data_IF_313425819835
#
_entry.id   IF_313425819835
#
_cell.length_a   1.000
_cell.length_b   1.000
_cell.length_c   1.000
_cell.angle_alpha   90.00
_cell.angle_beta   90.00
_cell.angle_gamma   90.00
#
_symmetry.space_group_name_H-M   'P 1'
#
loop_
_entity.id
_entity.type
_entity.pdbx_description
1 polymer ?
#
# COMPACT_ATOMS: atom_id res chain seq x y z
N UNK A 1 9.86 -25.93 13.80
CA UNK A 1 9.25 -25.00 14.74
C UNK A 1 10.11 -24.42 15.61
N UNK A 2 10.01 -23.18 16.19
CA UNK A 2 11.01 -22.48 16.46
C UNK A 2 10.50 -22.89 18.09
N UNK A 3 11.67 -22.47 18.66
CA UNK A 3 10.95 -22.91 20.30
C UNK A 3 10.20 -21.79 20.99
N UNK A 4 9.93 -21.13 20.42
CA UNK A 4 9.22 -19.51 21.11
C UNK A 4 8.28 -19.13 20.66
N UNK A 5 7.84 -20.33 19.24
CA UNK A 5 6.89 -20.07 18.47
C UNK A 5 5.05 -19.82 19.65
N UNK A 6 4.63 -18.98 19.09
CA UNK A 6 3.73 -18.53 20.39
C UNK A 6 3.66 -17.67 21.40
N UNK A 7 5.00 -17.21 21.70
CA UNK A 7 5.28 -16.55 22.58
C UNK A 7 5.61 -15.33 22.28
N UNK A 8 5.27 -13.75 23.06
CA UNK A 8 5.54 -12.51 22.82
C UNK A 8 6.91 -12.21 22.21
N UNK A 9 6.82 -11.33 21.47
CA UNK A 9 8.15 -10.67 20.90
C UNK A 9 9.21 -10.12 22.02
N UNK A 10 9.85 -10.61 21.98
CA UNK A 10 10.68 -9.55 23.10
C UNK A 10 11.43 -8.79 22.40
N UNK A 11 12.65 -7.51 23.06
CA UNK A 11 13.03 -6.49 22.56
C UNK A 11 13.98 -7.19 21.36
N UNK A 12 14.96 -7.88 21.75
CA UNK A 12 15.82 -8.83 20.45
C UNK A 12 15.12 -9.25 19.45
N UNK A 13 14.20 -9.32 19.36
CA UNK A 13 13.17 -9.85 18.01
C UNK A 13 12.79 -8.78 17.11
N UNK A 14 12.95 -7.26 17.67
CA UNK A 14 12.31 -5.69 17.27
C UNK A 14 13.25 -5.23 16.37
N UNK A 15 13.00 -4.79 15.03
CA UNK A 15 13.60 -4.14 14.29
C UNK A 15 14.03 -2.37 14.75
N UNK A 16 15.59 -2.41 14.20
CA UNK A 16 15.40 -0.77 14.83
C UNK A 16 15.13 0.19 13.31
N UNK A 17 13.39 0.61 14.04
CA UNK A 17 12.84 1.20 12.87
C UNK A 17 13.58 2.27 12.16
N UNK A 18 14.65 3.76 13.31
CA UNK A 18 15.35 4.73 12.75
C UNK A 18 16.23 3.88 11.56
N UNK A 19 16.98 3.16 12.02
CA UNK A 19 18.25 2.40 11.27
C UNK A 19 17.07 2.37 9.99
N UNK A 20 16.25 1.06 9.88
CA UNK A 20 15.91 0.90 8.74
C UNK A 20 15.47 2.01 7.66
N UNK A 21 14.25 2.91 8.42
CA UNK A 21 14.39 4.03 7.73
C UNK A 21 15.85 4.69 6.83
N UNK A 22 16.64 4.96 7.73
CA UNK A 22 18.10 5.80 7.42
C UNK A 22 18.35 4.87 6.15
N UNK A 23 18.50 3.66 6.31
CA UNK A 23 18.41 2.72 5.29
C UNK A 23 18.42 2.81 3.78
N UNK A 24 16.73 3.27 3.89
CA UNK A 24 15.94 3.11 2.89
C UNK A 24 16.51 4.51 1.72
N UNK A 25 17.16 5.92 2.33
CA UNK A 25 17.77 6.28 1.75
C UNK A 25 19.12 6.17 1.58
N UNK A 26 20.22 5.89 2.35
CA UNK A 26 21.46 5.90 2.31
C UNK A 26 21.97 4.73 1.76
N UNK A 27 21.59 3.51 1.74
CA UNK A 27 21.32 2.30 0.53
C UNK A 27 20.93 2.28 -0.91
N UNK A 28 21.80 2.94 -2.17
CA UNK A 28 21.59 2.33 -3.51
C UNK A 28 21.74 1.17 -3.75
N UNK A 29 20.87 0.57 -4.84
CA UNK A 29 21.16 -0.75 -4.73
C UNK A 29 22.21 -1.02 -5.87
N UNK A 30 22.72 -2.05 -5.92
CA UNK A 30 23.69 -2.61 -7.01
C UNK A 30 22.88 -3.09 -8.04
N UNK A 31 22.86 -2.52 -9.66
CA UNK A 31 21.49 -2.50 -10.21
C UNK A 31 22.26 -4.39 -10.91
N UNK A 32 23.29 -4.63 -10.93
CA UNK A 32 24.13 -5.49 -11.54
C UNK A 32 23.62 -6.75 -10.76
N UNK A 33 23.48 -6.64 -9.89
CA UNK A 33 23.32 -7.48 -8.32
C UNK A 33 21.60 -8.05 -8.79
N UNK A 34 21.45 -9.18 -8.74
CA UNK A 34 19.53 -9.77 -9.15
C UNK A 34 18.87 -9.96 -7.87
N UNK A 35 19.92 -9.96 -6.51
CA UNK A 35 18.74 -9.68 -5.02
C UNK A 35 18.38 -8.43 -4.91
N UNK A 36 18.84 -7.68 -5.59
CA UNK A 36 18.65 -5.82 -5.40
C UNK A 36 17.79 -5.15 -6.30
N UNK A 37 17.76 -5.81 -7.66
CA UNK A 37 16.73 -5.84 -8.75
C UNK A 37 15.16 -5.45 -8.41
N UNK A 38 14.39 -4.54 -8.85
CA UNK A 38 12.86 -4.78 -9.15
C UNK A 38 12.59 -6.25 -9.71
N UNK A 39 12.23 -6.64 -8.58
CA UNK A 39 11.24 -8.54 -8.89
C UNK A 39 9.76 -7.68 -8.71
N UNK A 40 9.04 -7.14 -9.86
CA UNK A 40 7.45 -7.05 -9.64
C UNK A 40 6.89 -8.23 -10.53
N UNK A 41 6.54 -8.63 -9.57
CA UNK A 41 5.43 -9.88 -9.78
C UNK A 41 3.67 -9.39 -9.68
N UNK A 42 2.78 -10.34 -9.15
CA UNK A 42 1.26 -10.54 -9.22
C UNK A 42 1.19 -9.57 -7.51
N UNK A 43 2.10 -9.78 -6.99
CA UNK A 43 1.99 -9.23 -5.69
C UNK A 43 2.87 -8.07 -5.26
N UNK A 44 3.36 -7.09 -6.33
CA UNK A 44 4.07 -5.95 -6.35
C UNK A 44 5.60 -6.64 -5.86
N UNK A 45 6.40 -5.69 -5.69
CA UNK A 45 8.42 -5.34 -5.26
C UNK A 45 8.19 -5.72 -3.93
N UNK A 46 8.74 -6.72 -3.34
CA UNK A 46 8.94 -6.67 -1.81
C UNK A 46 10.67 -6.68 -1.98
N UNK A 47 10.76 -6.47 -0.28
CA UNK A 47 12.36 -6.59 -0.04
C UNK A 47 12.61 -5.55 1.31
N UNK A 48 13.72 -5.92 1.62
CA UNK A 48 14.07 -4.60 3.31
C UNK A 48 15.39 -3.60 2.72
N UNK A 49 15.19 -2.44 3.31
CA UNK A 49 16.25 -1.47 2.82
C UNK A 49 17.06 -1.71 3.23
N UNK A 50 17.54 -2.49 4.57
CA UNK A 50 18.98 -3.14 4.77
C UNK A 50 19.89 -4.10 4.07
N UNK A 51 18.84 -4.98 2.97
CA UNK A 51 19.48 -5.96 1.88
C UNK A 51 19.66 -4.80 0.77
N UNK A 52 19.53 -3.70 0.45
CA UNK A 52 19.51 -3.21 -0.69
C UNK A 52 18.51 -3.36 -1.68
N UNK A 53 17.24 -3.89 -0.84
CA UNK A 53 16.70 -4.49 -2.16
C UNK A 53 14.67 -3.66 -1.88
N UNK A 54 14.61 -2.43 -0.94
CA UNK A 54 13.92 -1.82 -0.88
C UNK A 54 13.74 -0.49 -0.64
N UNK A 55 14.43 0.08 -1.47
CA UNK A 55 15.21 1.82 -1.12
C UNK A 55 14.32 2.70 -2.16
N UNK A 56 15.14 4.04 -1.36
CA UNK A 56 14.19 5.29 -2.20
C UNK A 56 14.61 4.70 -4.05
N UNK A 57 15.63 4.82 -4.41
CA UNK A 57 15.95 4.26 -6.00
C UNK A 57 14.62 3.07 -6.68
N UNK A 58 14.52 1.83 -5.78
CA UNK A 58 13.46 1.23 -6.17
C UNK A 58 12.44 1.83 -6.16
N UNK A 59 11.56 3.17 -5.39
CA UNK A 59 10.34 3.33 -5.46
C UNK A 59 10.25 4.52 -6.92
N UNK A 60 11.48 5.28 -6.75
CA UNK A 60 11.71 5.79 -8.02
C UNK A 60 11.95 5.37 -9.18
N UNK A 61 12.37 4.58 -9.51
CA UNK A 61 12.46 3.90 -10.74
C UNK A 61 10.98 3.31 -10.79
N UNK A 62 10.41 2.48 -9.77
CA UNK A 62 9.09 1.49 -10.18
C UNK A 62 7.72 2.40 -10.45
N UNK A 63 7.99 3.74 -9.66
CA UNK A 63 7.26 4.90 -9.74
C UNK A 63 6.72 5.26 -11.37
N UNK A 64 8.40 5.95 -11.53
CA UNK A 64 8.32 6.48 -12.96
C UNK A 64 8.04 5.04 -14.19
N UNK A 65 8.21 4.18 -13.90
CA UNK A 65 7.94 2.87 -14.91
C UNK A 65 6.09 3.00 -14.69
N UNK A 66 5.73 2.55 -13.18
CA UNK A 66 3.97 2.74 -13.37
C UNK A 66 3.43 4.08 -14.40
N UNK A 67 4.14 4.96 -14.50
CA UNK A 67 3.43 6.00 -15.05
C UNK A 67 3.73 6.17 -16.36
N UNK A 68 4.85 5.41 -16.98
CA UNK A 68 4.80 5.45 -18.33
C UNK A 68 4.13 4.45 -19.28
N UNK A 69 4.00 3.05 -18.06
CA UNK A 69 2.86 2.10 -17.83
C UNK A 69 1.32 2.85 -18.55
N UNK A 70 0.99 3.30 -17.51
CA UNK A 70 -0.48 3.64 -17.48
C UNK A 70 -0.55 4.56 -18.70
N UNK A 71 0.59 5.17 -18.77
CA UNK A 71 0.42 6.59 -19.99
C UNK A 71 -0.04 5.26 -21.33
N UNK A 72 0.68 4.61 -22.14
CA UNK A 72 1.15 3.42 -22.97
C UNK A 72 -0.11 2.39 -22.61
N UNK A 73 -0.86 2.45 -21.82
CA UNK A 73 -2.45 1.83 -21.71
C UNK A 73 -3.48 2.69 -22.05
N UNK A 74 -3.54 3.95 -22.01
CA UNK A 74 -4.36 5.34 -22.28
C UNK A 74 -5.15 5.46 -20.49
N UNK A 75 -4.59 5.06 -19.66
CA UNK A 75 -4.89 5.06 -18.46
C UNK A 75 -4.78 6.90 -17.96
N UNK A 76 -5.43 7.98 -18.22
CA UNK A 76 -5.82 8.95 -17.59
C UNK A 76 -6.34 10.19 -16.46
N UNK A 77 -7.17 8.95 -15.56
CA UNK A 77 -8.17 9.45 -14.55
C UNK A 77 -7.51 9.72 -13.37
N UNK A 78 -7.43 9.33 -11.85
CA UNK A 78 -7.04 9.54 -10.81
C UNK A 78 -6.35 8.20 -10.80
N UNK A 79 -5.23 7.60 -9.80
CA UNK A 79 -4.72 7.10 -9.31
C UNK A 79 -4.88 6.95 -7.75
N UNK A 80 -5.28 6.21 -7.00
CA UNK A 80 -5.59 5.80 -5.99
C UNK A 80 -4.53 4.97 -5.50
N UNK A 81 -3.69 5.65 -4.24
CA UNK A 81 -2.82 5.74 -3.38
C UNK A 81 -2.85 5.11 -2.17
N UNK A 82 -2.98 4.12 -1.24
CA UNK A 82 -2.83 3.78 0.20
C UNK A 82 -1.67 3.10 0.78
N UNK A 83 -1.20 3.10 2.08
CA UNK A 83 -0.34 2.73 2.74
C UNK A 83 -0.24 2.14 3.81
N UNK A 84 -0.20 0.79 3.98
CA UNK A 84 -0.31 0.43 5.10
C UNK A 84 1.04 0.89 6.60
N UNK A 85 1.03 -0.10 7.62
CA UNK A 85 1.57 0.09 9.02
C UNK A 85 2.64 -0.08 9.16
N UNK A 86 4.04 -1.07 7.94
CA UNK A 86 5.03 -0.58 8.29
C UNK A 86 5.87 0.25 7.86
N UNK A 87 7.05 -0.02 8.39
CA UNK A 87 7.87 1.29 8.79
C UNK A 87 8.32 2.24 7.34
N UNK A 88 8.64 1.07 6.16
CA UNK A 88 8.90 1.54 4.81
C UNK A 88 7.90 2.16 4.32
N UNK A 89 6.61 1.97 4.31
CA UNK A 89 5.17 1.98 3.81
C UNK A 89 5.24 3.82 3.93
N UNK A 90 5.66 4.28 4.42
CA UNK A 90 5.47 5.99 4.68
C UNK A 90 6.57 6.29 3.55
N UNK A 91 7.75 6.23 4.03
CA UNK A 91 9.20 6.81 3.09
C UNK A 91 8.60 5.97 1.57
N UNK A 92 8.19 5.50 1.12
CA UNK A 92 7.98 4.66 -0.23
C UNK A 92 6.97 5.90 -0.72
N UNK A 93 5.41 5.70 0.14
CA UNK A 93 4.40 7.09 -0.09
C UNK A 93 5.09 8.16 -0.98
N UNK A 94 5.60 8.29 0.25
CA UNK A 94 6.32 10.23 -0.04
C UNK A 94 6.95 10.57 -1.62
N UNK A 95 8.13 9.11 -1.72
CA UNK A 95 8.75 8.58 -2.93
C UNK A 95 8.18 8.86 -4.44
N UNK A 96 7.10 8.00 -3.79
CA UNK A 96 6.17 7.82 -5.09
C UNK A 96 5.39 9.01 -5.15
N UNK A 97 4.80 10.09 -4.58
CA UNK A 97 3.85 10.79 -4.48
C UNK A 97 4.89 12.07 -5.47
N UNK A 98 6.16 12.00 -5.00
CA UNK A 98 7.32 12.94 -5.29
C UNK A 98 7.24 12.75 -7.11
N UNK A 99 7.26 11.67 -7.37
CA UNK A 99 7.35 11.14 -9.04
C UNK A 99 5.94 11.74 -9.31
N UNK A 100 4.94 11.05 -8.76
CA UNK A 100 3.92 10.68 -9.36
C UNK A 100 3.34 12.80 -9.98
N UNK A 101 3.20 13.30 -8.98
CA UNK A 101 3.08 14.91 -8.95
C UNK A 101 4.07 15.35 -9.55
N UNK A 102 5.35 15.72 -9.84
CA UNK A 102 6.39 15.81 -11.51
C UNK A 102 5.61 15.49 -11.93
N UNK A 103 4.93 14.20 -12.80
CA UNK A 103 4.30 13.73 -13.97
C UNK A 103 3.34 14.16 -14.22
N UNK A 104 2.81 15.22 -13.34
CA UNK A 104 1.32 15.72 -13.73
C UNK A 104 -0.16 14.58 -13.17
N UNK A 105 0.69 13.60 -12.61
CA UNK A 105 -0.52 12.95 -12.26
C UNK A 105 -1.38 13.51 -11.29
N UNK A 106 -2.73 12.97 -11.59
CA UNK A 106 -4.13 13.51 -10.33
C UNK A 106 -3.71 12.09 -9.52
N UNK A 107 -3.53 12.19 -8.09
CA UNK A 107 -3.18 11.23 -7.00
C UNK A 107 -4.48 11.87 -5.57
N UNK A 108 -4.68 10.31 -5.04
CA UNK A 108 -5.54 10.21 -3.95
C UNK A 108 -5.30 10.01 -3.13
N UNK A 109 -4.88 10.69 -1.85
CA UNK A 109 -3.92 10.25 -0.24
C UNK A 109 -5.12 10.01 0.14
N UNK A 110 -4.99 8.78 1.30
CA UNK A 110 -5.53 8.79 2.66
C UNK A 110 -6.48 10.53 3.04
N UNK A 111 -7.42 11.05 2.98
CA UNK A 111 -7.58 12.52 3.83
C UNK A 111 -7.36 12.50 5.00
N UNK A 112 -7.13 11.51 5.61
CA UNK A 112 -6.78 11.85 7.21
C UNK A 112 -5.25 11.42 7.32
N UNK A 113 -4.57 11.48 6.14
CA UNK A 113 -3.09 10.83 6.28
C UNK A 113 -2.75 9.83 6.81
N UNK A 114 -3.70 8.49 7.28
CA UNK A 114 -3.54 7.75 7.97
C UNK A 114 -3.44 6.41 6.81
N UNK A 115 -3.65 4.87 7.55
CA UNK A 115 -3.06 3.47 6.37
C UNK A 115 -4.59 3.48 5.86
N UNK A 116 -4.58 2.79 4.46
CA UNK A 116 -5.40 2.28 3.77
C UNK A 116 -5.17 0.68 3.76
N UNK A 117 -6.30 0.34 4.33
CA UNK A 117 -6.24 -1.12 3.23
C UNK A 117 -6.57 -1.35 1.87
N UNK A 118 -5.51 -2.72 1.44
CA UNK A 118 -5.90 -3.28 -0.21
C UNK A 118 -7.00 -2.95 -0.67
N UNK A 119 -8.56 -3.35 0.41
CA UNK A 119 -9.71 -3.79 -0.45
C UNK A 119 -10.28 -1.97 -0.40
N UNK A 120 -9.87 -1.34 0.31
CA UNK A 120 -10.59 0.03 0.31
C UNK A 120 -9.90 1.08 -0.72
N UNK A 121 -8.25 0.87 -0.85
CA UNK A 121 -8.34 1.24 -2.80
C UNK A 121 -8.42 0.51 -3.40
N UNK A 122 -9.08 -0.91 -3.79
CA UNK A 122 -9.45 -1.62 -4.97
C UNK A 122 -11.20 -1.08 -4.99
N UNK A 123 -11.96 -0.69 -4.07
CA UNK A 123 -13.16 -0.32 -3.81
C UNK A 123 -12.77 0.81 -4.97
N UNK A 124 -12.27 1.74 -4.16
CA UNK A 124 -12.20 3.47 -4.56
C UNK A 124 -11.88 3.46 -6.56
N UNK A 125 -10.93 2.34 -6.86
CA UNK A 125 -10.74 2.05 -7.99
C UNK A 125 -11.88 1.68 -8.99
N UNK A 126 -12.73 0.86 -7.99
CA UNK A 126 -13.57 0.40 -8.76
C UNK A 126 -15.11 1.49 -8.78
N UNK A 127 -15.57 1.96 -7.77
CA UNK A 127 -16.29 2.70 -7.75
C UNK A 127 -16.08 3.78 -9.04
N UNK A 128 -14.59 4.55 -8.90
CA UNK A 128 -14.45 5.72 -9.79
C UNK A 128 -14.32 5.38 -11.49
N UNK A 129 -14.74 3.37 -11.45
CA UNK A 129 -14.78 3.06 -12.64
C UNK A 129 -16.13 2.77 -13.12
N UNK A 130 -17.14 2.83 -12.14
CA UNK A 130 -18.54 3.03 -12.35
C UNK A 130 -18.99 1.47 -12.02
N UNK A 131 -18.68 0.80 -10.47
CA UNK A 131 -19.04 -0.23 -10.34
C UNK A 131 -20.41 0.10 -9.53
N UNK A 132 -20.63 1.24 -8.60
CA UNK A 132 -22.15 1.63 -8.79
C UNK A 132 -22.86 2.16 -9.67
N UNK A 133 -22.27 2.10 -10.72
CA UNK A 133 -23.58 2.48 -12.06
C UNK A 133 -24.00 1.21 -12.71
N UNK A 134 -25.20 1.30 -13.53
CA UNK A 134 -26.06 -0.09 -14.09
C UNK A 134 -24.83 -0.34 -15.15
N UNK A 135 -23.99 0.31 -15.79
CA UNK A 135 -23.33 -0.15 -16.47
C UNK A 135 -21.81 -0.99 -16.28
N UNK A 136 -22.07 -1.32 -14.88
CA UNK A 136 -20.63 -1.95 -14.12
C UNK A 136 -19.49 -1.25 -14.20
N UNK A 137 -18.38 -2.09 -14.23
CA UNK A 137 -17.03 -1.06 -13.76
C UNK A 137 -16.36 -1.49 -15.36
N UNK A 138 -15.98 -0.06 -15.74
CA UNK A 138 -14.91 0.02 -17.01
C UNK A 138 -14.01 -0.59 -16.78
N UNK A 139 -13.09 -1.02 -18.02
CA UNK A 139 -12.11 -1.43 -17.91
C UNK A 139 -11.00 -0.53 -19.30
N UNK A 140 -12.08 0.35 -19.93
CA UNK A 140 -11.39 1.08 -21.66
C UNK A 140 -12.23 2.41 -21.74
N UNK A 141 -11.59 3.42 -22.24
CA UNK A 141 -12.25 4.14 -22.62
C UNK A 141 -11.56 5.18 -21.89
N UNK A 142 -11.83 7.34 -21.89
CA UNK A 142 -10.88 7.82 -20.93
C UNK A 142 -11.87 8.06 -19.44
N UNK A 143 -10.64 8.40 -18.36
CA UNK A 143 -10.58 8.32 -17.19
C UNK A 143 -11.01 7.33 -16.80
N UNK A 144 -10.34 6.43 -16.59
CA UNK A 144 -9.66 5.62 -16.05
C UNK A 144 -8.84 5.53 -14.68
N UNK A 145 -9.41 5.05 -13.59
CA UNK A 145 -8.54 5.16 -12.60
C UNK A 145 -7.68 3.85 -12.38
N UNK A 146 -6.88 4.06 -11.58
CA UNK A 146 -5.88 3.14 -11.07
C UNK A 146 -4.88 3.24 -9.99
N UNK A 147 -4.56 2.30 -9.09
CA UNK A 147 -3.77 2.42 -7.96
C UNK A 147 -2.77 1.61 -7.78
N UNK A 148 -1.79 2.37 -6.29
CA UNK A 148 -0.35 1.86 -5.71
C UNK A 148 -0.85 1.46 -4.69
N UNK A 149 -0.61 0.30 -3.87
CA UNK A 149 -0.56 -0.29 -2.71
C UNK A 149 0.72 -0.48 -2.20
N UNK A 150 0.79 0.11 -1.28
CA UNK A 150 2.54 -0.36 -0.28
C UNK A 150 2.19 -0.65 1.19
N UNK A 151 2.73 -1.89 0.88
CA UNK A 151 2.52 -3.01 1.72
C UNK A 151 3.42 -4.17 1.07
N UNK A 152 4.08 -5.08 2.18
CA UNK A 152 4.48 -6.51 1.97
C UNK A 152 3.46 -7.16 2.49
N UNK A 153 2.27 -6.91 2.74
CA UNK A 153 1.23 -7.84 3.13
C UNK A 153 1.64 -8.36 4.63
N UNK A 154 2.03 -9.35 5.26
CA UNK A 154 2.37 -10.00 6.52
C UNK A 154 3.65 -10.71 6.69
N UNK A 155 4.81 -10.19 5.84
CA UNK A 155 6.06 -9.89 5.60
C UNK A 155 6.57 -9.39 7.04
N UNK A 156 7.95 -10.11 7.68
CA UNK A 156 8.11 -9.13 9.02
C UNK A 156 8.26 -7.56 8.60
N UNK A 157 8.51 -6.95 9.94
CA UNK A 157 8.12 -5.54 10.27
C UNK A 157 9.69 -4.71 9.46
N UNK A 158 10.60 -5.30 8.64
CA UNK A 158 12.16 -5.04 8.41
C UNK A 158 11.77 -4.57 6.78
N UNK A 159 10.62 -5.32 6.34
CA UNK A 159 10.33 -5.55 4.79
C UNK A 159 9.43 -4.49 4.24
N UNK A 160 9.47 -4.08 3.03
CA UNK A 160 8.51 -2.81 2.08
C UNK A 160 8.19 -3.16 1.27
N UNK A 161 6.89 -3.42 0.70
CA UNK A 161 6.57 -3.88 -0.28
C UNK A 161 5.54 -2.81 -1.48
N UNK A 162 5.46 -2.51 -2.65
CA UNK A 162 4.87 -1.75 -3.95
C UNK A 162 4.30 -2.76 -4.88
N UNK A 163 3.29 -2.77 -4.66
CA UNK A 163 1.78 -2.80 -5.62
C UNK A 163 0.83 -2.31 -6.57
N UNK A 164 0.59 -2.43 -7.67
CA UNK A 164 0.01 -1.60 -8.77
C UNK A 164 -1.09 -2.39 -9.08
N UNK A 165 -2.36 -1.75 -8.75
CA UNK A 165 -4.03 -2.16 -9.41
C UNK A 165 -4.41 -1.39 -10.37
N UNK A 166 -4.45 -2.44 -12.06
CA UNK A 166 -4.71 -1.58 -12.73
C UNK A 166 -6.58 -1.61 -12.65
N UNK A 167 -7.12 -0.73 -13.65
CA UNK A 167 -8.43 -0.38 -14.02
C UNK A 167 -9.73 -1.11 -13.38
N UNK A 168 -9.00 -2.80 -13.59
CA UNK A 168 -9.91 -3.72 -12.86
C UNK A 168 -10.27 -4.03 -11.28
N UNK A 169 -9.67 -2.83 -10.51
CA UNK A 169 -9.39 -2.79 -8.95
C UNK A 169 -8.44 -3.68 -8.15
N UNK A 170 -8.23 -5.05 -9.29
CA UNK A 170 -7.60 -6.51 -8.88
C UNK A 170 -6.25 -5.63 -8.88
N UNK A 171 -5.02 -6.90 -8.39
CA UNK A 171 -3.76 -6.71 -8.77
C UNK A 171 -3.74 -6.90 -9.95
N UNK A 172 -2.50 -6.57 -10.31
CA UNK A 172 -1.74 -6.39 -12.32
C UNK A 172 -1.35 -7.97 -12.71
N UNK A 173 -1.74 -8.14 -13.72
CA UNK A 173 -0.93 -9.36 -14.17
C UNK A 173 0.20 -9.19 -14.55
N UNK A 174 0.83 -10.19 -14.88
CA UNK A 174 2.05 -10.61 -15.69
C UNK A 174 2.35 -9.87 -16.78
N UNK A 175 1.18 -9.02 -17.71
CA UNK A 175 1.63 -8.33 -18.90
C UNK A 175 2.26 -6.77 -18.34
N UNK A 176 1.22 -6.43 -17.07
CA UNK A 176 1.72 -5.27 -16.97
C UNK A 176 3.12 -5.32 -16.04
N UNK A 177 3.04 -6.56 -15.03
CA UNK A 177 3.76 -6.79 -13.97
C UNK A 177 5.44 -6.83 -14.41
N UNK A 178 5.52 -7.66 -15.63
CA UNK A 178 6.94 -7.94 -16.62
C UNK A 178 7.54 -6.75 -17.12
N UNK A 179 6.30 -5.81 -17.70
CA UNK A 179 6.87 -4.29 -18.37
C UNK A 179 7.28 -3.58 -17.20
N UNK A 180 6.74 -3.45 -16.20
CA UNK A 180 6.99 -2.20 -15.40
C UNK A 180 8.39 -2.82 -14.75
N UNK A 181 8.42 -3.53 -13.93
CA UNK A 181 9.98 -4.32 -13.29
C UNK A 181 11.21 -4.29 -14.52
N UNK A 182 11.19 -4.79 -15.82
CA UNK A 182 11.87 -4.51 -17.13
C UNK A 182 12.06 -3.12 -17.12
N UNK A 183 11.23 -2.21 -17.00
CA UNK A 183 11.16 -0.33 -17.35
C UNK A 183 12.23 -0.21 -16.29
N UNK A 184 11.71 -0.46 -14.62
CA UNK A 184 11.73 0.11 -13.58
C UNK A 184 13.74 -0.09 -13.43
N UNK A 185 14.02 -1.55 -13.77
CA UNK A 185 15.38 -2.12 -14.06
C UNK A 185 16.12 -1.26 -14.77
N UNK A 186 15.57 -0.71 -15.85
CA UNK A 186 16.64 -0.13 -16.67
C UNK A 186 16.85 1.33 -16.17
N UNK A 187 15.76 2.15 -15.60
CA UNK A 187 16.06 3.29 -14.70
C UNK A 187 17.32 3.31 -14.11
N UNK A 188 16.46 2.02 -13.12
CA UNK A 188 17.90 2.19 -11.95
C UNK A 188 19.31 1.62 -12.85
N UNK A 189 19.85 1.13 -13.74
CA UNK A 189 21.24 0.75 -14.51
C UNK A 189 21.28 2.47 -15.14
N UNK A 190 20.20 2.66 -15.98
CA UNK A 190 20.63 4.35 -16.59
C UNK A 190 20.97 5.44 -15.23
N UNK A 191 20.45 5.33 -13.90
CA UNK A 191 20.35 6.31 -13.32
C UNK A 191 19.26 6.91 -12.44
N UNK A 192 18.59 6.51 -11.65
CA UNK A 192 17.47 6.80 -10.86
C UNK A 192 17.55 8.06 -10.43
N UNK A 193 18.40 9.13 -9.97
CA UNK A 193 18.31 10.09 -9.99
C UNK A 193 18.06 11.14 -10.99
N UNK A 194 18.06 10.72 -12.34
CA UNK A 194 17.36 11.32 -13.34
C UNK A 194 15.72 10.99 -13.33
N UNK A 195 14.99 10.88 -12.78
CA UNK A 195 13.49 10.66 -12.91
C UNK A 195 13.04 12.18 -12.16
N UNK A 196 12.17 12.31 -12.90
CA UNK A 196 11.79 14.17 -12.53
C UNK A 196 11.23 13.37 -11.56
N UNK A 197 11.39 14.44 -10.46
CA UNK A 197 10.43 14.58 -9.14
C UNK A 197 10.60 15.98 -8.47
N UNK A 198 9.41 16.13 -7.45
CA UNK A 198 9.43 17.39 -7.06
C UNK A 198 9.30 17.04 -5.68
N UNK A 199 10.10 17.80 -4.73
CA UNK A 199 9.60 18.17 -3.41
C UNK A 199 8.79 17.53 -2.60
N UNK A 200 9.05 16.28 -1.65
CA UNK A 200 7.31 16.02 -1.08
C UNK A 200 6.35 16.75 -0.79
N UNK A 201 7.14 18.11 0.07
CA UNK A 201 6.15 19.22 0.10
C UNK A 201 5.72 19.90 -0.21
N UNK A 202 6.22 19.91 -2.05
CA UNK A 202 5.53 20.70 -3.11
C UNK A 202 4.18 20.09 -3.37
N UNK A 203 4.91 18.51 -3.90
CA UNK A 203 3.99 17.19 -4.01
C UNK A 203 2.65 16.90 -3.42
N UNK A 204 2.81 16.99 -2.81
CA UNK A 204 1.67 17.22 -0.93
C UNK A 204 0.31 17.97 -1.72
N UNK A 205 1.14 19.86 -1.64
CA UNK A 205 0.16 20.19 -1.94
C UNK A 205 -0.09 20.62 -3.77
N UNK A 206 0.44 20.00 -4.62
CA UNK A 206 0.22 20.30 -5.81
C UNK A 206 -1.24 20.01 -6.12
N UNK A 207 -2.00 21.18 -7.50
CA UNK A 207 -2.95 21.01 -7.84
C UNK A 207 -3.63 19.04 -8.21
N UNK A 208 -2.38 18.52 -8.36
CA UNK A 208 -2.89 17.37 -8.96
C UNK A 208 -3.01 16.47 -7.72
N UNK A 209 -3.00 16.91 -6.65
CA UNK A 209 -3.10 15.78 -5.28
C UNK A 209 -4.30 16.24 -4.49
N UNK A 210 -5.56 15.39 -4.63
CA UNK A 210 -5.94 15.39 -3.17
C UNK A 210 -6.26 14.07 -2.37
N UNK A 211 -6.85 14.46 -1.10
CA UNK A 211 -7.29 13.84 -0.34
C UNK A 211 -8.56 13.24 -0.45
N UNK A 212 -8.71 11.90 -0.46
CA UNK A 212 -9.49 10.40 -0.60
C UNK A 212 -10.33 10.10 0.76
N UNK A 213 -11.43 10.32 1.09
CA UNK A 213 -11.85 9.24 2.41
C UNK A 213 -12.28 7.67 2.01
N UNK A 214 -11.15 7.11 2.14
CA UNK A 214 -10.98 5.55 2.32
C UNK A 214 -12.12 4.96 3.31
N UNK A 215 -11.98 5.48 4.43
CA UNK A 215 -12.38 5.42 5.47
C UNK A 215 -13.61 5.03 5.69
N UNK A 216 -14.82 6.14 5.37
CA UNK A 216 -15.79 6.39 5.78
C UNK A 216 -16.59 6.05 4.21
N UNK A 217 -16.11 5.90 2.65
CA UNK A 217 -16.17 5.36 1.56
C UNK A 217 -15.97 3.64 1.67
N UNK A 218 -15.17 3.00 2.24
CA UNK A 218 -15.30 1.57 2.37
C UNK A 218 -16.38 0.94 3.33
N UNK A 219 -16.53 2.14 4.65
CA UNK A 219 -17.31 1.43 5.88
C UNK A 219 -18.53 1.38 5.30
N UNK A 220 -18.84 3.04 4.89
CA UNK A 220 -20.65 3.20 4.00
C UNK A 220 -20.61 2.02 3.36
N UNK A 221 -19.91 1.62 2.41
CA UNK A 221 -20.61 0.48 1.14
C UNK A 221 -20.78 -0.99 1.82
N UNK A 222 -20.32 -0.93 3.02
CA UNK A 222 -20.02 -2.64 3.69
C UNK A 222 -21.75 -3.27 3.73
N UNK A 223 -22.81 -2.22 3.97
CA UNK A 223 -24.33 -2.67 3.44
C UNK A 223 -24.63 -3.09 2.11
N UNK A 224 -23.67 -2.25 1.39
CA UNK A 224 -24.36 -2.47 -0.10
C UNK A 224 -23.97 -4.69 -0.53
N UNK A 225 -22.55 -5.51 0.60
CA UNK A 225 -22.39 -6.41 0.64
C UNK A 225 -22.72 -7.54 1.32
N UNK A 226 -22.87 -6.62 2.71
CA UNK A 226 -23.19 -7.60 3.94
C UNK A 226 -24.64 -7.40 4.72
N UNK A 227 -25.16 -8.01 4.99
CA UNK A 227 -26.44 -7.73 5.65
C UNK A 227 -26.44 -7.53 7.39
N UNK A 228 -25.55 -6.38 7.21
CA UNK A 228 -25.42 -5.58 8.61
C UNK A 228 -26.06 -5.45 9.63
N UNK A 229 -27.40 -5.70 9.40
CA UNK A 229 -28.73 -5.34 10.46
C UNK A 229 -28.88 -6.58 10.67
N UNK A 230 -28.63 -7.63 10.19
CA UNK A 230 -29.06 -9.14 10.79
C UNK A 230 -27.91 -9.10 11.49
N UNK A 231 -26.53 -8.93 11.57
CA UNK A 231 -25.65 -9.00 12.76
C UNK A 231 -25.63 -8.81 14.05
N UNK A 232 -26.39 -6.66 13.56
CA UNK A 232 -26.74 -5.98 14.75
C UNK A 232 -27.52 -6.68 15.61
N UNK A 233 -28.58 -7.11 14.84
CA UNK A 233 -30.30 -7.91 15.24
C UNK A 233 -29.54 -9.05 16.19
N UNK A 234 -28.73 -10.26 15.66
CA UNK A 234 -28.64 -11.10 16.12
C UNK A 234 -27.68 -10.82 17.19
N UNK A 235 -27.28 -9.91 17.75
CA UNK A 235 -26.70 -9.40 19.16
C UNK A 235 -25.72 -9.90 19.41
N UNK A 236 -24.80 -10.32 18.30
CA UNK A 236 -23.16 -11.42 18.57
C UNK A 236 -21.83 -10.22 19.32
N UNK A 237 -21.65 -10.83 19.91
CA UNK A 237 -20.35 -10.48 20.62
C UNK A 237 -19.24 -10.65 19.41
N UNK A 238 -18.74 -9.64 19.17
CA UNK A 238 -17.27 -9.63 17.89
C UNK A 238 -16.13 -8.86 18.48
N UNK A 239 -15.01 -9.85 18.61
CA UNK A 239 -13.54 -9.51 19.11
C UNK A 239 -12.67 -9.35 17.66
N UNK A 240 -12.37 -8.06 17.41
CA UNK A 240 -11.52 -7.82 16.22
C UNK A 240 -10.35 -7.81 16.72
N UNK A 241 -9.00 -8.24 15.81
CA UNK A 241 -7.63 -8.02 16.41
C UNK A 241 -7.19 -7.25 15.03
N UNK A 242 -6.64 -5.90 14.99
CA UNK A 242 -5.99 -5.93 13.85
C UNK A 242 -4.70 -5.85 13.74
N UNK A 243 -4.04 -6.57 14.85
CA UNK A 243 -2.70 -6.93 14.38
C UNK A 243 -1.48 -5.87 14.11
N UNK A 244 -2.09 -4.31 14.54
CA UNK A 244 -1.29 -3.28 13.90
C UNK A 244 -1.40 -3.11 12.45
N UNK A 245 -2.21 -3.70 11.72
CA UNK A 245 -2.19 -3.81 9.97
C UNK A 245 -3.12 -2.33 9.50
N UNK A 246 -3.25 -2.22 8.89
CA UNK A 246 -3.98 -0.57 7.82
C UNK A 246 -5.88 -0.66 8.34
N UNK A 247 -6.28 -1.93 9.25
CA UNK A 247 -7.69 -1.81 9.40
C UNK A 247 -7.82 -1.36 10.56
N UNK A 248 -6.91 -0.78 11.50
CA UNK A 248 -7.08 -0.59 12.83
C UNK A 248 -8.24 0.46 13.09
N UNK A 249 -8.25 1.63 11.89
CA UNK A 249 -9.25 2.42 12.56
C UNK A 249 -10.51 2.03 11.78
N UNK A 250 -10.70 1.10 11.19
CA UNK A 250 -11.48 0.35 10.19
C UNK A 250 -12.53 -0.17 11.03
N UNK A 251 -11.93 -1.11 11.81
CA UNK A 251 -12.56 -1.93 12.84
C UNK A 251 -13.72 -1.01 13.76
N UNK A 252 -12.71 -0.19 14.56
CA UNK A 252 -13.21 0.70 15.20
C UNK A 252 -14.64 1.67 14.21
N UNK A 253 -14.47 1.93 13.25
CA UNK A 253 -15.69 3.39 12.30
C UNK A 253 -16.59 1.63 11.71
N UNK A 254 -16.64 1.11 11.89
CA UNK A 254 -17.45 -0.51 11.36
C UNK A 254 -18.63 -0.40 12.74
N UNK A 255 -17.53 -0.56 14.06
CA UNK A 255 -18.32 -0.75 15.00
C UNK A 255 -19.28 0.06 15.44
N UNK A 256 -18.91 1.58 15.41
CA UNK A 256 -19.70 2.62 15.71
C UNK A 256 -20.58 3.06 14.77
N UNK A 257 -20.66 2.88 13.40
CA UNK A 257 -21.26 3.05 12.06
C UNK A 257 -22.46 2.19 12.14
N UNK A 258 -22.66 1.17 12.46
CA UNK A 258 -23.42 -0.16 12.47
C UNK A 258 -24.09 -0.18 13.83
N UNK A 259 -23.40 0.24 14.92
CA UNK A 259 -24.13 0.20 16.34
C UNK A 259 -23.73 -1.32 16.84
N UNK A 260 -22.66 -2.29 16.11
CA UNK A 260 -22.42 -3.51 16.33
C UNK A 260 -21.98 -3.54 18.28
N UNK A 261 -22.15 -4.65 18.50
CA UNK A 261 -21.24 -5.33 20.05
C UNK A 261 -19.68 -5.60 19.77
N UNK A 262 -18.92 -4.95 18.85
CA UNK A 262 -17.57 -5.24 18.65
C UNK A 262 -16.73 -4.14 19.21
N UNK A 263 -15.44 -5.19 19.89
CA UNK A 263 -14.12 -4.81 20.63
C UNK A 263 -13.51 -4.93 19.97
N UNK A 264 -12.25 -3.66 19.65
CA UNK A 264 -11.25 -3.84 19.09
C UNK A 264 -10.29 -4.16 20.02
N UNK A 265 -9.69 -5.68 20.23
CA UNK A 265 -9.32 -6.15 21.35
C UNK A 265 -7.33 -5.97 21.57
N UNK A 266 -6.68 -5.33 20.72
CA UNK A 266 -5.38 -4.51 20.69
C UNK A 266 -5.64 -3.76 19.50
N UNK A 267 -5.72 -2.54 20.10
CA UNK A 267 -5.48 -1.27 19.02
C UNK A 267 -4.51 -0.66 19.14
N UNK A 268 -3.06 -1.20 19.13
CA UNK A 268 -2.23 -0.93 19.18
C UNK A 268 -1.58 -1.05 17.61
N UNK A 269 -0.78 0.21 17.12
CA UNK A 269 -0.01 0.47 15.91
C UNK A 269 1.34 0.86 16.19
N UNK A 270 2.46 0.15 16.00
CA UNK A 270 3.66 0.18 16.48
C UNK A 270 4.57 -0.36 14.85
N UNK A 271 5.55 0.34 14.09
CA UNK A 271 5.95 -0.50 13.08
C UNK A 271 7.19 -1.25 13.31
N UNK A 272 6.89 -1.98 14.96
CA UNK A 272 8.07 -2.61 15.09
C UNK A 272 7.24 -4.11 15.73
N UNK A 273 6.16 -4.05 16.14
CA UNK A 273 5.25 -4.77 16.30
C UNK A 273 5.51 -5.51 17.34
N UNK A 274 5.33 -4.76 18.63
CA UNK A 274 6.03 -5.58 20.16
C UNK A 274 4.94 -6.52 20.21
N UNK A 275 3.80 -6.28 19.94
CA UNK A 275 2.45 -6.56 20.69
C UNK A 275 2.24 -8.29 19.88
N UNK A 276 3.16 -8.47 19.09
CA UNK A 276 2.43 -10.03 18.08
C UNK A 276 3.68 -11.25 18.79
N UNK A 277 2.75 -12.56 18.72
CA UNK A 277 3.59 -13.52 19.19
C UNK A 277 3.96 -13.71 17.95
N UNK A 278 5.22 -14.51 17.97
CA UNK A 278 6.25 -14.94 17.18
C UNK A 278 5.82 -15.93 16.40
N UNK A 279 5.60 -16.46 14.96
CA UNK A 279 5.26 -17.08 14.18
C UNK A 279 6.17 -18.53 14.07
N UNK A 280 5.71 -19.72 13.31
CA UNK A 280 6.74 -21.28 13.51
C UNK A 280 7.67 -20.89 13.25
N UNK A 281 8.55 -19.90 12.74
CA UNK A 281 9.84 -19.67 12.45
C UNK A 281 10.58 -18.62 13.15
N UNK A 282 9.76 -18.16 14.37
CA UNK A 282 10.25 -17.61 15.16
C UNK A 282 10.11 -16.15 14.80
N UNK A 283 9.76 -15.57 13.70
CA UNK A 283 9.29 -14.04 13.22
C UNK A 283 8.53 -13.44 13.63
N UNK A 284 8.34 -12.40 13.67
CA UNK A 284 7.16 -11.38 14.37
C UNK A 284 6.61 -11.40 12.24
#
# INVERSE_FOLDING_TARGET
MNERAGMLAQKEDLIDVDALICAYYDIEPDPDNPAQQVVFGTSGHRGSAFDGAFNEAHIVATTQAIVEYRAAQGIDGPLYIGRDTHALSEPAEHTALEVLAANDVEVRLDARNSWTPTPAVSLAILTANGADTAAGVRTQGPGLADGIVITPSHNPPRDGGFKYNPPHGGPADTDATEVIAARANEILRQGWKQVKRVPYEQARVAETTRGHDYLSAYVDDLQSIIDLEAIRTAGVRIGADPMGGASAEYWNAIGERYGLDLTVVNPVVDPAWPFMTLDWDGKI
#
